data_IF_607817035582
#
_entry.id   IF_607817035582
#
_cell.length_a   1.000
_cell.length_b   1.000
_cell.length_c   1.000
_cell.angle_alpha   90.00
_cell.angle_beta   90.00
_cell.angle_gamma   90.00
#
_symmetry.space_group_name_H-M   'P 1'
#
loop_
_entity.id
_entity.type
_entity.pdbx_description
1 polymer ?
#
# COMPACT_ATOMS: atom_id res chain seq x y z
N UNK A 1 -11.04 -32.55 21.43
CA UNK A 1 -11.01 -31.16 20.27
C UNK A 1 -10.72 -30.24 21.11
N UNK A 2 -9.19 -29.63 20.22
CA UNK A 2 -8.69 -29.00 20.54
C UNK A 2 -8.85 -28.18 19.25
N UNK A 3 -9.42 -26.68 20.12
CA UNK A 3 -9.74 -25.95 19.01
C UNK A 3 -8.20 -25.12 19.18
N UNK A 4 -7.72 -25.09 17.34
CA UNK A 4 -6.55 -24.55 17.19
C UNK A 4 -6.90 -22.80 17.34
N UNK A 5 -5.98 -22.42 18.23
CA UNK A 5 -6.39 -20.49 17.58
C UNK A 5 -5.66 -20.73 16.68
N UNK A 6 -5.99 -19.74 15.68
CA UNK A 6 -5.78 -19.38 14.44
C UNK A 6 -4.56 -18.25 15.04
N UNK A 7 -3.64 -18.19 15.13
CA UNK A 7 -2.70 -16.74 15.29
C UNK A 7 -2.84 -15.86 14.42
N UNK A 8 -4.23 -14.56 15.27
CA UNK A 8 -4.42 -13.66 14.56
C UNK A 8 -3.07 -12.60 14.06
N UNK A 9 -2.97 -13.49 12.32
CA UNK A 9 -1.88 -12.18 11.80
C UNK A 9 -1.92 -10.65 12.54
N UNK A 10 -1.21 -9.65 13.07
CA UNK A 10 -1.05 -8.64 13.21
C UNK A 10 -1.33 -7.84 11.80
N UNK A 11 -2.43 -7.69 12.07
CA UNK A 11 -2.86 -6.13 10.84
C UNK A 11 -2.97 -4.76 10.90
N UNK A 12 -1.51 -4.73 10.91
CA UNK A 12 -1.39 -3.29 11.28
C UNK A 12 -1.78 -2.06 9.92
N UNK A 13 -2.93 -0.82 9.89
CA UNK A 13 -2.61 0.00 8.89
C UNK A 13 -2.27 0.81 9.55
N UNK A 14 -1.66 1.95 8.72
CA UNK A 14 -0.69 2.70 8.44
C UNK A 14 -2.03 3.95 7.84
N UNK A 15 -2.11 4.22 8.71
CA UNK A 15 -3.40 5.72 7.96
C UNK A 15 -3.08 7.31 8.17
N UNK A 16 -3.28 7.71 6.92
CA UNK A 16 -2.80 9.12 6.21
C UNK A 16 -3.83 9.77 5.87
N UNK A 17 -3.98 11.29 5.45
CA UNK A 17 -4.56 12.36 5.66
C UNK A 17 -5.35 12.47 4.10
N UNK A 18 -4.82 11.36 3.03
CA UNK A 18 -5.50 11.86 1.65
C UNK A 18 -7.19 11.21 1.40
N UNK A 19 -7.73 10.81 0.64
CA UNK A 19 -8.88 10.39 0.67
C UNK A 19 -9.64 9.22 1.57
N UNK A 20 -11.18 9.81 1.67
CA UNK A 20 -11.60 8.39 2.55
C UNK A 20 -12.32 7.03 1.87
N UNK A 21 -11.59 6.08 2.45
CA UNK A 21 -11.84 4.84 1.89
C UNK A 21 -13.31 4.43 1.69
N UNK A 22 -13.71 4.17 0.34
CA UNK A 22 -14.93 4.42 -0.15
C UNK A 22 -15.28 2.44 -0.94
N UNK A 23 -14.28 1.98 -1.52
CA UNK A 23 -14.03 0.62 -1.83
C UNK A 23 -14.09 -0.22 -1.05
N UNK A 24 -14.84 -1.28 -1.48
CA UNK A 24 -15.62 -2.77 -0.61
C UNK A 24 -14.04 -3.02 -0.09
N UNK A 25 -12.92 -3.16 -0.38
CA UNK A 25 -11.32 -3.95 -0.09
C UNK A 25 -10.94 -3.18 0.90
N UNK A 26 -11.18 -1.98 0.32
CA UNK A 26 -10.33 -1.12 1.67
C UNK A 26 -10.93 -1.15 3.05
N UNK A 27 -12.14 -0.84 2.80
CA UNK A 27 -13.18 -0.89 4.23
C UNK A 27 -13.05 -2.04 4.91
N UNK A 28 -12.88 -3.59 3.79
CA UNK A 28 -12.30 -4.63 4.75
C UNK A 28 -11.14 -4.81 5.06
N UNK A 29 -9.94 -3.88 4.77
CA UNK A 29 -8.63 -4.06 5.43
C UNK A 29 -9.26 -3.38 6.86
N UNK A 30 -9.96 -2.40 6.69
CA UNK A 30 -9.77 -1.27 8.38
C UNK A 30 -10.70 -2.21 9.29
N UNK A 31 -11.66 -2.71 8.62
CA UNK A 31 -12.61 -4.05 9.83
C UNK A 31 -11.59 -5.30 9.62
N UNK A 32 -10.92 -5.55 9.30
CA UNK A 32 -9.54 -6.81 10.16
C UNK A 32 -8.65 -6.05 10.90
N UNK A 33 -8.02 -4.78 10.43
CA UNK A 33 -6.89 -4.28 11.35
C UNK A 33 -7.20 -4.57 12.81
N UNK A 34 -5.59 -4.85 12.93
CA UNK A 34 -5.32 -5.01 14.90
C UNK A 34 -4.95 -3.74 15.25
N UNK A 35 -4.43 -3.45 14.69
CA UNK A 35 -4.40 -1.53 15.29
C UNK A 35 -3.81 -0.70 14.32
N UNK A 36 -4.16 0.95 14.68
CA UNK A 36 -3.88 1.43 13.58
C UNK A 36 -2.98 2.76 14.06
N UNK A 37 -2.21 2.66 13.67
CA UNK A 37 -0.83 3.91 13.37
C UNK A 37 -1.96 4.95 12.15
N UNK A 38 -1.78 6.48 12.85
CA UNK A 38 -2.23 7.35 12.47
C UNK A 38 -1.22 7.71 11.85
N UNK A 39 -1.33 9.49 10.59
CA UNK A 39 0.07 10.36 10.36
C UNK A 39 -1.11 11.63 10.89
N UNK A 40 -0.69 12.26 11.37
CA UNK A 40 -1.15 13.97 11.54
C UNK A 40 -2.80 14.04 11.73
N UNK A 41 -3.76 14.49 10.64
CA UNK A 41 -4.75 14.79 10.54
C UNK A 41 -5.74 13.50 10.03
N UNK A 42 -4.77 12.31 9.77
CA UNK A 42 -5.84 10.81 9.57
C UNK A 42 -6.45 10.64 10.54
N UNK A 43 -5.62 10.73 12.01
CA UNK A 43 -6.45 10.50 13.06
C UNK A 43 -7.87 10.92 12.94
N UNK A 44 -8.42 12.30 12.51
CA UNK A 44 -9.58 12.62 12.46
C UNK A 44 -10.17 11.53 11.51
N UNK A 45 -9.94 11.84 10.30
CA UNK A 45 -10.59 10.97 9.24
C UNK A 45 -10.85 9.57 9.57
N UNK A 46 -9.67 8.78 10.52
CA UNK A 46 -10.38 7.36 10.70
C UNK A 46 -11.26 7.25 11.71
N UNK A 47 -10.94 8.30 12.90
CA UNK A 47 -12.15 8.36 13.68
C UNK A 47 -13.83 9.17 13.06
N UNK A 48 -13.48 9.86 11.94
CA UNK A 48 -14.87 9.97 11.61
C UNK A 48 -15.59 8.68 11.02
N UNK A 49 -15.01 7.24 10.43
CA UNK A 49 -15.16 6.38 9.93
C UNK A 49 -15.62 5.61 11.25
N UNK A 50 -15.31 5.76 12.44
CA UNK A 50 -15.82 4.56 13.78
C UNK A 50 -14.55 4.33 13.82
N UNK A 51 -13.21 4.27 13.90
CA UNK A 51 -12.30 3.58 14.46
C UNK A 51 -11.43 4.64 15.34
N UNK A 52 -10.80 4.09 16.18
CA UNK A 52 -9.94 4.86 16.86
C UNK A 52 -8.10 4.73 16.83
N UNK A 53 -7.78 5.73 16.44
CA UNK A 53 -6.11 5.81 16.35
C UNK A 53 -5.60 4.34 18.15
N UNK A 54 -4.28 4.01 17.82
CA UNK A 54 -3.95 3.13 18.51
C UNK A 54 -2.04 4.16 18.77
N UNK A 55 -2.15 4.75 18.14
CA UNK A 55 -0.78 5.59 17.92
C UNK A 55 -1.19 6.64 16.77
N UNK A 56 -0.60 8.08 16.98
CA UNK A 56 -0.54 8.97 16.20
C UNK A 56 0.85 9.71 15.99
N UNK A 57 1.55 9.84 15.09
CA UNK A 57 2.78 10.37 14.35
C UNK A 57 2.43 11.20 13.66
N UNK A 58 3.61 12.56 13.83
CA UNK A 58 3.42 14.29 13.38
C UNK A 58 4.02 15.01 13.80
N UNK A 59 3.93 16.11 13.51
CA UNK A 59 3.92 17.46 13.83
C UNK A 59 2.82 17.81 14.68
N UNK A 60 1.91 17.09 14.83
CA UNK A 60 0.31 17.69 15.33
C UNK A 60 -0.33 18.95 14.62
N UNK A 61 0.04 19.62 14.05
CA UNK A 61 -0.60 20.55 13.44
C UNK A 61 -1.63 20.72 12.86
N UNK A 62 -2.10 19.48 12.68
CA UNK A 62 -3.52 19.01 11.53
C UNK A 62 -4.45 18.61 12.43
N UNK A 63 -4.12 17.77 13.89
CA UNK A 63 -5.39 17.41 14.68
C UNK A 63 -5.96 18.42 15.26
N UNK A 64 -7.57 18.07 14.71
CA UNK A 64 -8.72 18.90 15.43
C UNK A 64 -8.90 17.80 16.83
N UNK A 65 -9.34 16.91 17.46
CA UNK A 65 -9.63 16.21 18.16
C UNK A 65 -8.37 15.88 18.97
N UNK A 66 -8.88 15.78 20.71
CA UNK A 66 -8.41 14.96 21.29
C UNK A 66 -8.15 13.59 21.27
N UNK A 67 -7.38 12.46 21.69
CA UNK A 67 -7.60 11.14 21.68
C UNK A 67 -6.59 11.09 22.53
N UNK A 68 -7.44 9.82 23.48
CA UNK A 68 -6.59 8.66 24.29
C UNK A 68 -5.68 7.88 23.73
N UNK A 69 -4.65 7.90 23.15
CA UNK A 69 -3.74 6.72 22.38
C UNK A 69 -2.71 7.64 22.75
N UNK A 70 -1.14 6.65 22.11
CA UNK A 70 0.33 7.49 21.93
C UNK A 70 0.26 8.36 21.35
N UNK A 71 1.06 9.58 21.54
CA UNK A 71 1.20 10.58 20.79
C UNK A 71 2.52 10.29 20.06
N UNK A 72 3.38 10.77 19.60
CA UNK A 72 4.50 10.95 19.00
C UNK A 72 4.78 12.15 18.22
N UNK A 73 5.56 12.88 18.87
CA UNK A 73 5.61 14.48 17.98
C UNK A 73 6.97 14.18 17.09
N UNK A 74 7.42 14.58 16.11
CA UNK A 74 8.05 13.99 15.15
C UNK A 74 8.30 15.37 14.07
N UNK A 75 8.54 16.45 14.22
CA UNK A 75 9.08 18.43 13.97
C UNK A 75 10.46 17.58 12.59
N UNK A 76 10.84 16.56 12.15
CA UNK A 76 11.38 16.77 11.08
C UNK A 76 11.24 17.34 9.73
N UNK A 77 11.45 18.71 9.08
CA UNK A 77 10.86 18.67 7.95
C UNK A 77 11.35 18.08 6.91
N UNK A 78 12.47 17.47 6.65
CA UNK A 78 13.16 17.08 5.88
C UNK A 78 12.55 15.76 5.70
N UNK A 79 11.43 15.26 5.88
CA UNK A 79 10.59 13.83 5.57
C UNK A 79 9.22 14.26 5.79
N UNK A 80 8.60 13.87 4.67
CA UNK A 80 7.44 13.44 4.53
C UNK A 80 6.86 12.63 5.66
N UNK A 81 5.52 12.96 6.18
CA UNK A 81 4.59 12.43 7.36
C UNK A 81 4.69 10.89 6.96
N UNK A 82 4.47 10.58 5.57
CA UNK A 82 4.76 8.52 5.21
C UNK A 82 5.94 8.31 5.65
N UNK A 83 6.91 8.74 5.38
CA UNK A 83 8.47 8.62 5.97
C UNK A 83 8.38 8.39 7.32
N UNK A 84 8.34 9.44 8.38
CA UNK A 84 8.39 9.55 9.56
C UNK A 84 7.09 8.18 10.02
N UNK A 85 5.96 7.56 9.67
CA UNK A 85 5.40 6.84 10.16
C UNK A 85 6.43 5.36 9.56
N UNK A 86 6.24 5.67 8.68
CA UNK A 86 7.78 4.25 8.02
C UNK A 86 8.27 3.97 8.47
N UNK A 87 9.46 4.97 9.02
CA UNK A 87 10.60 4.84 9.82
C UNK A 87 10.44 4.24 11.30
N UNK A 88 9.21 4.96 12.00
CA UNK A 88 8.87 4.43 13.33
C UNK A 88 8.33 3.17 13.24
N UNK A 89 7.85 2.80 12.30
CA UNK A 89 7.15 1.23 12.64
C UNK A 89 8.68 -0.10 12.01
N UNK A 90 9.80 0.76 11.23
CA UNK A 90 10.69 0.22 11.25
C UNK A 90 11.60 -0.27 12.27
N UNK A 91 11.82 1.04 13.39
CA UNK A 91 12.71 0.89 14.42
C UNK A 91 11.42 0.29 15.69
N UNK A 92 10.41 0.02 15.64
CA UNK A 92 9.49 -1.05 16.35
C UNK A 92 9.13 -2.78 15.70
N UNK A 93 10.09 -3.11 14.49
CA UNK A 93 10.23 -4.68 14.20
C UNK A 93 8.63 -4.64 13.10
N UNK A 94 8.03 -3.84 12.91
CA UNK A 94 7.13 -3.82 11.95
C UNK A 94 7.60 -4.11 10.45
N UNK A 95 7.13 -5.21 10.16
CA UNK A 95 7.45 -5.48 9.07
C UNK A 95 6.86 -5.52 7.65
N UNK A 96 5.35 -5.64 8.36
CA UNK A 96 4.06 -5.49 7.14
C UNK A 96 3.21 -4.55 7.43
N UNK A 97 2.62 -3.72 6.63
CA UNK A 97 1.45 -2.75 6.56
C UNK A 97 0.85 -2.74 5.76
N UNK A 98 -0.12 -2.09 5.58
CA UNK A 98 -1.59 -1.89 4.79
C UNK A 98 -1.24 -0.36 5.07
N UNK A 99 -0.95 0.51 3.82
CA UNK A 99 -1.40 1.94 4.00
C UNK A 99 -2.55 2.07 3.17
N UNK A 100 -3.87 3.18 3.94
CA UNK A 100 -5.01 3.59 3.88
C UNK A 100 -4.70 4.89 3.84
N UNK A 101 -5.40 6.10 2.91
CA UNK A 101 -5.38 7.40 2.70
C UNK A 101 -3.99 8.04 2.72
N UNK A 102 -3.26 7.60 1.71
CA UNK A 102 -2.14 7.69 1.50
C UNK A 102 -2.29 7.71 -0.32
N UNK A 103 -3.53 8.42 -1.02
CA UNK A 103 -3.57 8.05 -2.45
C UNK A 103 -5.44 8.92 -2.55
N UNK A 104 -5.14 10.15 -3.68
CA UNK A 104 -5.74 11.20 -3.63
C UNK A 104 -5.37 12.46 -2.88
N UNK A 105 -6.31 13.59 -2.82
CA UNK A 105 -5.91 14.65 -2.46
C UNK A 105 -4.71 15.43 -3.01
N UNK A 106 -3.58 15.85 -2.76
CA UNK A 106 -2.42 16.70 -3.21
C UNK A 106 -2.20 15.80 -4.07
N UNK A 107 -1.72 16.19 -5.33
CA UNK A 107 -1.08 14.85 -6.60
C UNK A 107 0.11 14.76 -6.52
N UNK A 108 0.91 16.18 -5.71
CA UNK A 108 2.47 15.67 -5.31
C UNK A 108 2.45 14.76 -4.31
N UNK A 109 1.47 14.80 -3.19
CA UNK A 109 1.79 14.13 -1.82
C UNK A 109 1.67 12.71 -2.56
N UNK A 110 0.12 12.09 -2.91
CA UNK A 110 -0.21 11.08 -3.89
C UNK A 110 0.75 10.40 -4.84
N UNK A 111 1.89 11.16 -5.48
CA UNK A 111 2.52 10.79 -6.80
C UNK A 111 4.26 10.47 -6.04
N UNK A 112 4.67 11.10 -4.69
CA UNK A 112 5.53 11.04 -3.62
C UNK A 112 5.69 9.77 -2.81
N UNK A 113 4.01 8.86 -2.45
CA UNK A 113 3.76 8.29 -2.06
C UNK A 113 4.16 6.79 -2.78
N UNK A 114 4.33 7.07 -4.21
CA UNK A 114 4.90 5.50 -4.80
C UNK A 114 6.06 5.22 -4.71
N UNK A 115 6.78 6.26 -4.56
CA UNK A 115 7.98 6.47 -4.03
C UNK A 115 9.41 6.25 -3.32
N UNK A 116 7.76 6.59 -1.92
CA UNK A 116 8.11 6.17 -0.49
C UNK A 116 8.32 5.00 -1.02
N UNK A 117 7.01 4.05 -1.12
CA UNK A 117 6.86 2.92 -1.26
C UNK A 117 8.09 2.01 -1.93
N UNK A 118 8.63 2.14 -2.73
CA UNK A 118 9.46 2.08 -3.47
C UNK A 118 11.21 1.97 -2.78
N UNK A 119 11.89 2.85 -2.14
CA UNK A 119 12.72 3.57 -1.48
C UNK A 119 12.61 2.69 -0.35
N UNK A 120 11.78 2.53 0.26
CA UNK A 120 11.29 1.86 1.71
C UNK A 120 10.89 -0.15 1.60
N UNK A 121 10.53 -0.55 0.13
CA UNK A 121 10.40 -1.78 -0.72
C UNK A 121 11.11 -2.79 0.86
N UNK A 122 12.29 -2.64 0.25
CA UNK A 122 13.74 -3.62 0.87
C UNK A 122 13.51 -3.71 1.89
N UNK A 123 12.93 -2.99 3.33
CA UNK A 123 13.18 -3.17 4.63
C UNK A 123 11.84 -3.13 4.88
N UNK A 124 10.16 -2.94 4.28
CA UNK A 124 9.09 -3.20 4.76
C UNK A 124 8.14 -3.35 3.70
N UNK A 125 7.38 -4.65 3.57
CA UNK A 125 6.57 -5.04 2.85
C UNK A 125 5.13 -3.89 2.93
N UNK A 126 5.04 -3.09 2.35
CA UNK A 126 3.92 -2.46 1.76
C UNK A 126 2.98 -2.80 1.03
N UNK A 127 1.67 -2.65 1.46
CA UNK A 127 0.13 -3.04 0.58
C UNK A 127 -0.11 -1.23 0.59
N UNK A 128 -0.44 -0.59 -0.29
CA UNK A 128 -1.57 0.54 -0.78
C UNK A 128 -2.82 0.14 -1.17
N UNK A 129 -3.42 0.53 -0.21
CA UNK A 129 -5.05 0.55 -0.86
C UNK A 129 -5.52 1.62 -1.14
N UNK A 130 -6.27 2.01 -2.33
CA UNK A 130 -7.06 3.14 -2.60
C UNK A 130 -7.91 2.77 -2.85
N UNK A 131 -9.32 3.98 -3.69
CA UNK A 131 -10.29 3.52 -4.02
C UNK A 131 -10.58 2.73 -5.13
N UNK A 132 -9.20 2.42 -6.08
CA UNK A 132 -9.26 2.26 -7.22
C UNK A 132 -8.09 0.79 -7.79
N UNK A 133 -7.58 0.75 -6.25
CA UNK A 133 -6.77 -0.39 -6.79
C UNK A 133 -6.01 -0.78 -5.10
N UNK A 134 -5.50 -1.47 -5.47
CA UNK A 134 -4.09 -2.58 -4.53
C UNK A 134 -2.55 -2.12 -5.11
N UNK A 135 -2.10 -1.48 -4.37
CA UNK A 135 -0.24 -1.16 -4.71
C UNK A 135 0.48 -2.07 -3.94
N UNK A 136 0.85 -2.79 -5.02
CA UNK A 136 2.49 -3.23 -3.96
C UNK A 136 3.74 -3.24 -5.08
N UNK A 137 5.00 -3.01 -4.16
CA UNK A 137 6.49 -3.07 -4.96
C UNK A 137 6.60 -4.87 -4.99
N UNK A 138 6.93 -4.87 -5.74
CA UNK A 138 7.59 -5.91 -6.00
C UNK A 138 8.87 -6.28 -6.95
N UNK A 139 9.99 -6.92 -6.46
CA UNK A 139 11.44 -7.31 -7.33
C UNK A 139 11.35 -8.97 -7.53
N UNK A 140 12.09 -9.91 -8.09
CA UNK A 140 11.93 -11.68 -8.18
C UNK A 140 10.70 -11.63 -8.96
N UNK A 141 10.28 -13.10 -8.24
CA UNK A 141 9.23 -13.91 -8.92
C UNK A 141 8.39 -13.42 -7.64
N UNK A 142 7.28 -13.45 -8.30
CA UNK A 142 6.12 -12.98 -7.06
C UNK A 142 5.10 -13.39 -7.62
N UNK A 143 3.73 -14.30 -6.87
CA UNK A 143 3.08 -14.89 -7.21
C UNK A 143 1.77 -13.91 -6.66
N UNK A 144 0.20 -13.92 -7.59
CA UNK A 144 -0.80 -13.30 -6.85
C UNK A 144 -1.89 -14.22 -6.97
N UNK A 145 -2.73 -14.24 -5.99
CA UNK A 145 -4.42 -14.39 -6.29
C UNK A 145 -4.86 -13.79 -7.36
N UNK A 146 -5.44 -14.27 -8.42
CA UNK A 146 -6.25 -13.29 -9.30
C UNK A 146 -7.95 -13.68 -9.52
N UNK A 147 -8.43 -13.02 -9.91
CA UNK A 147 -10.31 -13.11 -10.38
C UNK A 147 -10.13 -13.23 -12.37
N UNK A 148 -10.77 -13.20 -12.82
CA UNK A 148 -10.54 -13.74 -14.53
C UNK A 148 -10.76 -11.69 -14.74
N UNK A 149 -10.26 -11.87 -15.72
CA UNK A 149 -10.39 -10.30 -15.87
C UNK A 149 -9.85 -9.02 -15.29
N UNK A 150 -9.16 -9.37 -14.00
CA UNK A 150 -8.91 -8.30 -13.24
C UNK A 150 -7.52 -7.13 -14.31
N UNK A 151 -7.90 -5.95 -14.18
CA UNK A 151 -6.66 -5.36 -15.11
C UNK A 151 -5.94 -5.40 -13.78
N UNK A 152 -4.19 -5.37 -14.35
CA UNK A 152 -3.26 -5.38 -13.56
C UNK A 152 -2.17 -4.36 -14.46
N UNK A 153 -1.63 -3.42 -13.64
CA UNK A 153 -0.90 -2.79 -14.40
C UNK A 153 0.79 -2.61 -14.00
N UNK A 154 1.65 -2.71 -14.38
CA UNK A 154 3.17 -2.75 -13.92
C UNK A 154 3.85 -1.59 -14.62
N UNK A 155 4.12 -0.73 -13.18
CA UNK A 155 5.36 0.55 -13.74
C UNK A 155 6.45 0.35 -13.27
N UNK A 156 7.41 0.49 -14.29
CA UNK A 156 8.96 0.41 -13.62
C UNK A 156 9.66 1.52 -13.71
N UNK A 157 10.43 2.41 -12.52
CA UNK A 157 10.93 3.65 -12.29
C UNK A 157 12.12 3.38 -13.16
N UNK A 158 12.58 2.81 -13.45
CA UNK A 158 13.88 2.74 -14.99
C UNK A 158 13.37 1.90 -16.33
N UNK A 159 13.63 2.02 -17.19
CA UNK A 159 13.70 1.61 -18.54
C UNK A 159 14.60 0.18 -18.65
N UNK A 160 15.79 0.17 -17.64
CA UNK A 160 16.21 -0.96 -18.22
C UNK A 160 16.03 -2.45 -16.81
N UNK A 161 14.90 -1.86 -16.77
CA UNK A 161 14.12 -3.21 -15.76
C UNK A 161 13.44 -4.71 -16.32
N UNK A 162 13.79 -5.78 -16.66
CA UNK A 162 13.67 -6.61 -17.30
C UNK A 162 12.25 -7.52 -16.51
N UNK A 163 11.18 -7.60 -17.35
CA UNK A 163 9.95 -8.06 -17.16
C UNK A 163 9.19 -9.81 -18.03
N UNK A 164 9.11 -10.20 -16.68
CA UNK A 164 8.25 -11.58 -17.16
C UNK A 164 7.16 -11.66 -16.42
N UNK A 165 6.29 -11.87 -16.94
CA UNK A 165 4.83 -12.34 -16.69
C UNK A 165 4.15 -13.49 -16.96
N UNK A 166 3.16 -13.89 -16.09
CA UNK A 166 2.06 -15.60 -16.38
C UNK A 166 1.15 -15.32 -16.35
N UNK A 167 0.25 -15.92 -17.04
CA UNK A 167 -0.93 -16.04 -17.07
C UNK A 167 -2.23 -14.45 -16.74
N UNK A 168 -1.46 -13.51 -17.73
CA UNK A 168 -2.12 -12.10 -18.23
C UNK A 168 -1.88 -12.25 -19.58
N UNK A 169 -3.10 -11.69 -20.14
CA UNK A 169 -3.66 -11.74 -21.61
C UNK A 169 -2.65 -11.32 -22.68
N UNK A 170 -1.79 -10.07 -22.31
CA UNK A 170 -0.45 -9.38 -23.07
C UNK A 170 0.67 -10.17 -21.89
N UNK A 171 1.38 -11.35 -22.21
CA UNK A 171 2.68 -12.06 -21.25
C UNK A 171 3.97 -11.28 -21.58
N UNK A 172 4.76 -11.24 -21.38
CA UNK A 172 6.45 -9.95 -21.17
C UNK A 172 7.07 -11.41 -20.77
N UNK A 173 8.24 -11.47 -21.88
CA UNK A 173 9.30 -12.43 -21.44
C UNK A 173 10.33 -11.67 -21.42
N UNK A 174 11.32 -11.45 -20.50
CA UNK A 174 12.29 -10.50 -20.25
C UNK A 174 12.45 -9.10 -20.93
N UNK A 175 11.41 -8.54 -21.14
CA UNK A 175 10.79 -7.22 -21.99
C UNK A 175 11.46 -6.12 -21.08
N UNK A 176 11.86 -4.96 -21.67
CA UNK A 176 11.96 -3.97 -20.86
C UNK A 176 10.71 -3.11 -21.35
N UNK A 177 10.07 -2.31 -20.61
CA UNK A 177 9.23 -1.49 -20.49
C UNK A 177 9.60 -0.25 -21.22
N UNK A 178 9.84 0.32 -22.26
CA UNK A 178 10.47 1.32 -22.83
C UNK A 178 9.45 2.19 -23.47
N UNK A 179 7.89 2.08 -23.26
CA UNK A 179 6.71 3.32 -23.50
C UNK A 179 6.20 2.93 -22.14
N UNK A 180 5.96 4.22 -21.59
CA UNK A 180 5.02 3.96 -20.45
C UNK A 180 3.56 3.48 -20.21
N UNK A 181 2.82 3.48 -22.06
CA UNK A 181 1.71 2.19 -22.00
C UNK A 181 1.67 1.28 -21.71
N UNK A 182 3.27 0.35 -22.27
CA UNK A 182 3.25 -0.97 -22.46
C UNK A 182 3.13 -1.35 -21.07
N UNK A 183 3.24 -1.12 -20.14
CA UNK A 183 2.79 -1.85 -18.57
C UNK A 183 1.48 -1.81 -18.28
N UNK A 184 0.58 -1.54 -18.87
CA UNK A 184 -0.32 -0.72 -18.06
C UNK A 184 -1.82 -1.09 -18.74
N UNK A 185 -2.76 -1.07 -17.51
CA UNK A 185 -4.11 -2.07 -18.32
C UNK A 185 -4.10 -3.55 -18.69
N UNK A 186 -2.95 -4.32 -18.28
CA UNK A 186 -3.14 -6.00 -18.92
C UNK A 186 -4.29 -6.51 -18.14
N UNK A 187 -4.71 -7.87 -18.40
CA UNK A 187 -5.95 -8.58 -17.87
C UNK A 187 -5.25 -9.54 -17.48
N UNK A 188 -5.31 -10.03 -16.44
CA UNK A 188 -6.04 -11.51 -15.80
C UNK A 188 -6.81 -12.94 -16.69
N UNK A 189 -5.37 -13.68 -17.15
CA UNK A 189 -6.18 -14.51 -17.47
C UNK A 189 -7.73 -15.36 -17.05
N UNK A 190 -7.85 -16.49 -17.11
CA UNK A 190 -9.31 -17.00 -16.83
C UNK A 190 -8.65 -18.36 -15.29
N UNK A 191 -7.39 -17.99 -15.04
CA UNK A 191 -6.47 -19.01 -13.97
C UNK A 191 -6.81 -18.07 -12.69
N UNK A 192 -6.39 -18.80 -11.68
CA UNK A 192 -7.02 -18.17 -10.15
C UNK A 192 -5.10 -17.45 -10.08
N UNK A 193 -4.38 -17.53 -10.45
CA UNK A 193 -3.21 -16.87 -10.11
C UNK A 193 -2.26 -15.92 -11.71
N UNK A 194 -1.50 -15.03 -11.56
CA UNK A 194 -0.73 -14.83 -12.34
C UNK A 194 0.56 -14.51 -11.57
N UNK A 195 1.83 -13.95 -12.15
CA UNK A 195 3.17 -14.12 -11.67
C UNK A 195 3.87 -12.42 -12.44
N UNK A 196 4.48 -11.81 -11.43
CA UNK A 196 5.35 -11.37 -12.66
C UNK A 196 6.87 -11.32 -11.23
N UNK A 197 8.06 -11.46 -12.54
CA UNK A 197 9.52 -11.62 -12.13
C UNK A 197 9.79 -10.21 -12.88
N UNK A 198 10.78 -9.43 -11.60
CA UNK A 198 11.35 -8.13 -12.59
C UNK A 198 12.35 -8.21 -11.91
N UNK A 199 13.57 -7.77 -12.82
CA UNK A 199 14.69 -7.75 -12.37
C UNK A 199 15.38 -6.67 -10.93
N UNK A 200 14.35 -5.68 -11.04
CA UNK A 200 14.52 -4.52 -9.88
C UNK A 200 13.13 -4.04 -9.24
N UNK A 201 12.89 -3.75 -8.48
CA UNK A 201 11.98 -3.35 -7.80
C UNK A 201 10.98 -2.07 -8.85
N UNK A 202 9.29 -2.71 -8.88
CA UNK A 202 8.59 -2.03 -9.53
C UNK A 202 7.42 -1.94 -9.03
N UNK A 203 6.66 -1.08 -9.17
CA UNK A 203 5.13 -1.17 -8.77
C UNK A 203 3.78 -1.81 -9.66
N UNK A 204 3.40 -2.50 -9.06
CA UNK A 204 2.66 -3.48 -9.30
C UNK A 204 0.68 -2.92 -8.49
N UNK A 205 0.04 -2.58 -9.84
CA UNK A 205 -1.67 -2.11 -9.37
C UNK A 205 -2.13 -3.34 -9.89
N UNK A 206 -3.11 -3.69 -9.18
CA UNK A 206 -4.07 -4.60 -9.03
C UNK A 206 -5.04 -4.08 -8.97
N UNK A 207 -6.15 -3.18 -10.42
CA UNK A 207 -7.30 -2.56 -10.23
C UNK A 207 -8.78 -3.40 -9.64
N UNK A 208 -9.60 -2.76 -8.83
CA UNK A 208 -10.69 -3.10 -8.73
C UNK A 208 -11.52 -3.30 -9.44
N UNK A 209 -12.13 -4.22 -9.98
CA UNK A 209 -13.62 -4.60 -10.48
C UNK A 209 -14.94 -3.31 -9.82
N UNK A 210 -15.32 -2.61 -10.48
CA UNK A 210 -16.77 -1.79 -10.19
C UNK A 210 -17.94 -2.79 -11.02
#
# INVERSE_FOLDING_TARGET
MIKKNRSKTNSIVLFGNGDVPIHRETKHVLNNATSFICIDGGADKLNSLGFEPNIIIGDLDSIKSSYNCTIIEEKDQNKSDLEKGLIWCMKNDIKHLSLVGFSGGRDDHNFLTFFIMLKYAKRIKMTLYSNFSKVVCVKDQTFFKSIPNQTISIITPDRDILITTSNLKYPLYEEKLLFPSQGISNLTSTGTSYSIKASNWVWVFENYLF
#
